data_IF_409590056101
#
_entry.id   IF_409590056101
#
_cell.length_a   1.000
_cell.length_b   1.000
_cell.length_c   1.000
_cell.angle_alpha   90.00
_cell.angle_beta   90.00
_cell.angle_gamma   90.00
#
_symmetry.space_group_name_H-M   'P 1'
#
loop_
_entity.id
_entity.type
_entity.pdbx_description
1 polymer ?
#
# COMPACT_ATOMS: atom_id res chain seq x y z
N UNK A 1 -14.43 -0.18 -1.83
CA UNK A 1 -14.68 1.34 -1.82
C UNK A 1 -13.65 1.65 -3.05
N UNK A 2 -13.75 2.55 -3.72
CA UNK A 2 -12.95 3.41 -4.66
C UNK A 2 -11.14 3.56 -3.98
N UNK A 3 -10.57 3.47 -4.94
CA UNK A 3 -9.00 3.64 -4.83
C UNK A 3 -8.79 4.85 -3.99
N UNK A 4 -9.23 6.29 -4.68
CA UNK A 4 -9.54 7.68 -3.89
C UNK A 4 -9.57 7.31 -2.48
N UNK A 5 -11.20 6.99 -1.65
CA UNK A 5 -11.27 6.32 -0.62
C UNK A 5 -10.26 5.92 0.32
N UNK A 6 -9.83 4.36 -0.37
CA UNK A 6 -8.83 3.88 0.21
C UNK A 6 -7.29 4.56 0.15
N UNK A 7 -7.13 5.53 -0.37
CA UNK A 7 -5.70 6.34 -0.03
C UNK A 7 -6.36 7.56 0.94
N UNK A 8 -7.42 8.22 1.46
CA UNK A 8 -7.77 9.08 2.45
C UNK A 8 -7.74 7.89 3.79
N UNK A 9 -8.02 6.68 3.48
CA UNK A 9 -8.14 5.89 5.05
C UNK A 9 -6.77 5.70 5.34
N UNK A 10 -5.61 5.77 4.26
CA UNK A 10 -4.14 5.40 4.51
C UNK A 10 -3.57 6.48 4.84
N UNK A 11 -3.96 7.91 4.45
CA UNK A 11 -3.57 8.90 5.45
C UNK A 11 -4.59 9.04 6.64
N UNK A 12 -5.27 8.55 7.56
CA UNK A 12 -5.88 8.12 8.49
C UNK A 12 -4.98 7.04 9.64
N UNK A 13 -4.19 6.40 8.51
CA UNK A 13 -3.51 5.29 9.19
C UNK A 13 -3.68 3.78 9.25
N UNK A 14 -4.07 3.79 8.34
CA UNK A 14 -5.09 2.30 7.88
C UNK A 14 -4.42 2.07 6.93
N UNK A 15 -4.79 0.39 6.91
CA UNK A 15 -3.94 -0.15 5.40
C UNK A 15 -5.29 -0.51 4.63
N UNK A 16 -4.97 -0.95 3.37
CA UNK A 16 -5.93 -0.79 2.24
C UNK A 16 -5.35 -2.07 1.23
N UNK A 17 -5.77 -3.11 0.76
CA UNK A 17 -6.13 -4.20 -0.11
C UNK A 17 -7.40 -3.95 -0.79
N UNK A 18 -6.94 -4.82 -1.90
CA UNK A 18 -8.67 -5.83 -2.19
C UNK A 18 -8.82 -6.95 -2.32
N UNK A 19 -9.81 -7.47 -1.52
CA UNK A 19 -9.95 -9.23 -1.95
C UNK A 19 -9.07 -10.25 -2.33
N UNK A 20 -8.84 -9.63 -3.45
CA UNK A 20 -7.83 -10.87 -4.08
C UNK A 20 -6.49 -10.64 -4.09
N UNK A 21 -6.01 -9.97 -3.20
CA UNK A 21 -5.02 -9.39 -2.48
C UNK A 21 -4.54 -10.59 -1.25
N UNK A 22 -3.53 -10.68 -1.53
CA UNK A 22 -3.17 -11.79 -0.37
C UNK A 22 -2.05 -10.44 0.71
N UNK A 23 -1.41 -9.36 -0.23
CA UNK A 23 -0.89 -8.02 0.52
C UNK A 23 -1.49 -7.11 0.77
N UNK A 24 -1.07 -5.53 0.96
CA UNK A 24 -1.68 -4.84 1.10
C UNK A 24 -0.86 -3.35 1.17
N UNK A 25 -1.25 -2.62 1.41
CA UNK A 25 -0.77 -1.33 1.38
C UNK A 25 -0.71 -0.60 2.73
N UNK A 26 0.24 0.12 3.80
CA UNK A 26 -0.04 0.59 4.57
C UNK A 26 1.13 2.16 4.36
N UNK A 27 0.68 3.41 5.26
CA UNK A 27 1.71 4.50 5.20
C UNK A 27 2.29 3.87 6.74
N UNK A 28 3.92 5.07 6.24
CA UNK A 28 4.64 4.70 7.74
C UNK A 28 5.02 6.73 7.90
N UNK A 29 4.50 6.76 9.12
CA UNK A 29 5.06 7.86 9.27
C UNK A 29 6.71 8.48 9.97
N UNK A 30 7.46 9.02 8.37
CA UNK A 30 8.93 8.83 9.22
C UNK A 30 9.27 10.15 10.01
N UNK A 31 8.67 11.33 9.85
CA UNK A 31 8.96 12.52 10.57
C UNK A 31 7.49 13.24 10.86
N UNK A 32 6.94 13.49 11.38
CA UNK A 32 6.15 13.95 11.84
C UNK A 32 5.61 15.07 11.26
N UNK A 33 6.66 16.44 11.98
CA UNK A 33 6.96 17.66 12.30
C UNK A 33 7.38 18.09 10.14
N UNK A 34 8.35 17.36 10.11
CA UNK A 34 8.06 17.53 8.14
C UNK A 34 7.49 17.50 7.50
N UNK A 35 6.07 16.05 8.03
CA UNK A 35 5.46 15.65 6.87
C UNK A 35 6.20 14.18 6.04
N UNK A 36 7.15 13.48 6.97
CA UNK A 36 7.91 12.77 6.51
C UNK A 36 6.74 11.37 6.13
N UNK A 37 6.75 10.64 5.36
CA UNK A 37 6.24 9.38 5.00
C UNK A 37 6.60 8.42 4.09
N UNK A 38 6.37 7.34 4.02
CA UNK A 38 6.97 6.31 3.30
C UNK A 38 5.60 5.19 2.87
N UNK A 39 5.25 4.95 1.69
CA UNK A 39 3.75 3.98 1.24
C UNK A 39 4.63 2.76 1.39
N UNK A 40 4.33 1.90 1.70
CA UNK A 40 4.45 0.70 1.69
C UNK A 40 4.05 -0.39 1.14
N UNK A 41 3.97 -0.96 0.12
CA UNK A 41 3.28 -2.31 -0.30
C UNK A 41 3.78 -3.65 -0.19
N UNK A 42 3.34 -4.16 0.34
CA UNK A 42 3.74 -5.59 1.11
C UNK A 42 2.86 -6.24 0.18
N UNK A 43 3.67 -7.58 -0.61
CA UNK A 43 3.15 -8.42 -1.31
C UNK A 43 2.86 -10.04 -0.72
N UNK A 44 2.07 -10.51 -0.90
CA UNK A 44 1.94 -12.15 -0.94
C UNK A 44 3.10 -12.70 -0.27
N UNK A 45 4.19 -12.45 -1.04
CA UNK A 45 5.75 -13.19 -0.52
C UNK A 45 6.10 -12.65 0.30
N UNK A 46 5.87 -11.20 0.98
CA UNK A 46 6.40 -10.73 1.93
C UNK A 46 7.34 -9.87 1.34
N UNK A 47 7.41 -9.60 0.08
CA UNK A 47 8.06 -8.52 -0.42
C UNK A 47 7.72 -7.05 -0.77
N UNK A 48 8.54 -5.86 0.30
CA UNK A 48 8.24 -4.81 0.42
C UNK A 48 8.80 -4.03 -0.69
N UNK A 49 7.29 -2.86 -1.30
CA UNK A 49 8.55 -2.00 -1.68
C UNK A 49 8.42 -0.41 -0.97
N UNK A 50 8.98 0.55 -1.24
CA UNK A 50 8.89 1.65 -0.32
C UNK A 50 9.06 2.63 -1.13
N UNK A 51 7.94 3.91 -1.43
CA UNK A 51 7.53 5.34 -2.12
C UNK A 51 7.95 5.94 -0.68
N UNK A 52 9.08 6.84 -0.72
CA UNK A 52 9.23 7.41 0.49
C UNK A 52 8.97 9.08 0.15
N UNK A 53 8.70 9.42 1.15
CA UNK A 53 7.83 11.06 0.74
C UNK A 53 8.86 11.92 1.93
N UNK A 54 9.63 13.20 1.89
CA UNK A 54 10.26 13.89 2.32
C UNK A 54 9.66 14.82 3.20
N UNK A 55 7.94 15.74 2.48
CA UNK A 55 7.71 16.00 2.89
C UNK A 55 7.50 17.65 1.48
N UNK A 56 8.53 17.33 0.52
CA UNK A 56 9.05 17.72 -1.03
C UNK A 56 8.32 16.97 -1.73
N UNK A 57 9.54 16.29 -1.92
CA UNK A 57 9.73 14.82 -3.00
C UNK A 57 9.33 13.77 -2.85
N UNK A 58 9.21 12.83 -3.69
CA UNK A 58 9.05 11.51 -3.73
C UNK A 58 10.44 10.36 -3.95
N UNK A 59 10.97 9.61 -3.10
CA UNK A 59 12.12 9.01 -3.93
C UNK A 59 11.56 7.38 -4.14
N UNK A 60 11.70 6.54 -5.48
CA UNK A 60 11.27 5.60 -5.56
C UNK A 60 12.32 4.68 -5.19
N UNK A 61 11.64 3.07 -4.79
CA UNK A 61 12.05 2.11 -3.74
C UNK A 61 13.66 1.69 -4.71
N UNK A 62 14.55 1.33 -4.05
CA UNK A 62 15.55 0.20 -4.94
C UNK A 62 14.76 -0.91 -5.49
N UNK A 63 13.99 -1.14 -5.64
CA UNK A 63 13.23 -2.74 -6.10
C UNK A 63 11.78 -1.86 -6.49
N UNK A 64 11.95 -1.90 -7.77
CA UNK A 64 10.83 -0.99 -8.46
C UNK A 64 9.72 -2.11 -8.40
N UNK A 65 8.15 -0.93 -7.74
CA UNK A 65 6.89 -1.70 -7.72
C UNK A 65 6.43 -2.10 -9.46
N UNK A 66 6.14 -3.14 -9.45
CA UNK A 66 5.63 -3.87 -10.73
C UNK A 66 3.94 -3.66 -11.04
N UNK A 67 3.97 -1.99 -11.40
CA UNK A 67 3.30 -1.69 -11.91
C UNK A 67 2.67 -2.02 -13.76
N UNK A 68 1.91 -3.56 -13.51
CA UNK A 68 1.72 -4.27 -14.13
C UNK A 68 0.20 -3.86 -14.75
N UNK A 69 -0.47 -4.61 -15.25
CA UNK A 69 -2.00 -4.72 -15.99
C UNK A 69 -3.03 -4.78 -14.68
N UNK A 70 -2.24 -5.97 -13.91
CA UNK A 70 -3.23 -6.03 -12.53
C UNK A 70 -2.99 -4.62 -11.28
N UNK A 71 -1.60 -4.07 -11.01
CA UNK A 71 -1.73 -3.03 -10.95
C UNK A 71 -2.73 -2.01 -10.93
N UNK A 72 -2.78 -2.06 -12.38
CA UNK A 72 -3.65 -0.98 -13.26
C UNK A 72 -4.54 -0.92 -12.92
N UNK A 73 -5.57 -2.33 -12.82
CA UNK A 73 -7.03 -2.49 -12.69
C UNK A 73 -7.22 -2.57 -11.21
N UNK A 74 -6.54 -3.12 -10.23
CA UNK A 74 -6.55 -2.56 -9.14
C UNK A 74 -6.50 -1.30 -8.49
N UNK A 75 -5.91 0.07 -9.16
CA UNK A 75 -6.00 0.81 -9.14
C UNK A 75 -7.80 1.43 -9.57
N UNK A 76 -7.89 0.76 -10.65
CA UNK A 76 -9.48 1.20 -10.94
C UNK A 76 -10.80 0.84 -10.45
N UNK A 77 -10.23 -0.13 -9.52
CA UNK A 77 -10.95 -1.11 -9.05
C UNK A 77 -11.73 -0.36 -8.09
N UNK A 78 -13.14 -0.70 -7.52
CA UNK A 78 -14.13 0.23 -6.44
C UNK A 78 -14.47 -1.23 -5.53
N UNK A 79 -13.61 -2.47 -4.85
CA UNK A 79 -13.80 -3.13 -4.46
C UNK A 79 -12.43 -2.98 -3.01
N UNK A 80 -11.75 -2.09 -3.14
CA UNK A 80 -10.73 -1.45 -1.98
C UNK A 80 -11.55 -2.05 -0.08
N UNK A 81 -10.72 -2.45 0.06
CA UNK A 81 -10.73 -2.80 1.69
C UNK A 81 -9.96 -2.00 2.56
N UNK A 82 -10.57 -2.10 3.97
CA UNK A 82 -9.28 -0.83 4.42
C UNK A 82 -9.59 -1.63 6.05
N UNK A 83 -8.53 -1.60 6.65
CA UNK A 83 -8.28 -1.73 8.23
C UNK A 83 -7.31 -1.74 8.33
N UNK A 84 -6.50 -2.26 10.07
CA UNK A 84 -5.53 -2.28 10.50
C UNK A 84 -4.21 -3.09 9.89
N UNK A 85 -3.27 -2.75 9.71
CA UNK A 85 -1.97 -3.24 9.39
C UNK A 85 -1.89 -4.94 10.05
N UNK A 86 -2.00 -4.97 11.41
CA UNK A 86 -2.18 -6.35 12.32
C UNK A 86 -3.00 -7.06 11.48
N UNK A 87 -4.22 -6.94 11.03
CA UNK A 87 -5.22 -7.66 10.55
C UNK A 87 -4.76 -7.99 8.95
N UNK A 88 -4.15 -7.34 8.20
CA UNK A 88 -3.79 -7.79 6.48
C UNK A 88 -2.43 -8.33 6.90
N UNK A 89 -1.91 -8.06 7.91
CA UNK A 89 -0.63 -8.86 7.76
C UNK A 89 -0.64 -10.32 8.36
N UNK A 90 -1.97 -10.93 9.27
CA UNK A 90 -2.32 -11.78 9.90
C UNK A 90 -2.98 -12.58 8.61
N UNK A 91 -3.64 -11.90 7.60
CA UNK A 91 -4.40 -12.57 6.54
C UNK A 91 -3.79 -12.71 5.45
N UNK A 92 -2.25 -12.27 5.28
CA UNK A 92 -1.23 -12.50 4.01
C UNK A 92 -0.24 -13.47 4.04
N UNK A 93 -1.19 -14.52 2.58
CA UNK A 93 -0.96 -15.40 2.35
C UNK A 93 -0.76 -15.92 0.82
N UNK A 94 -0.97 -17.00 0.05
CA UNK A 94 -0.86 -17.59 -0.94
C UNK A 94 -0.05 -17.38 -2.26
N UNK A 95 0.25 -17.06 -3.24
CA UNK A 95 1.39 -17.32 -4.19
C UNK A 95 0.43 -16.67 -5.50
N UNK A 96 1.06 -15.54 -6.03
CA UNK A 96 1.34 -14.52 -6.80
C UNK A 96 1.67 -13.27 -6.90
N UNK A 97 1.62 -12.41 -7.54
CA UNK A 97 1.85 -11.12 -7.17
C UNK A 97 1.74 -10.55 -5.81
N UNK A 98 0.55 -10.21 -6.17
CA UNK A 98 -0.55 -9.35 -4.62
C UNK A 98 -1.52 -9.94 -4.20
#
# INVERSE_FOLDING_TARGET
>A
MSFDNAVENLRDGYAAKRPSWGGYVKKVVTDADDGAYKLTFKNRAGTEYEYTYNGTAWTAPATTVPFDTEMLEAMLADDWQTGTTAAFESARSGSGTW
#
